data_IF_697431646826
#
_entry.id   IF_697431646826
#
_cell.length_a   1.000
_cell.length_b   1.000
_cell.length_c   1.000
_cell.angle_alpha   90.00
_cell.angle_beta   90.00
_cell.angle_gamma   90.00
#
_symmetry.space_group_name_H-M   'P 1'
#
loop_
_entity.id
_entity.type
_entity.pdbx_description
1 polymer ?
#
# COMPACT_ATOMS: atom_id res chain seq x y z
N UNK A 1 9.53 15.98 36.60
CA UNK A 1 10.10 16.20 35.53
C UNK A 1 8.71 16.93 34.63
N UNK A 2 8.69 18.84 34.44
CA UNK A 2 7.81 19.00 33.75
C UNK A 2 8.22 18.87 32.66
N UNK A 3 8.33 18.73 31.49
CA UNK A 3 8.51 18.44 29.90
C UNK A 3 7.80 19.88 29.48
N UNK A 4 8.34 20.34 29.40
CA UNK A 4 8.42 22.23 28.20
C UNK A 4 7.08 21.81 27.20
N UNK A 5 5.93 22.55 27.28
CA UNK A 5 5.17 22.21 26.62
C UNK A 5 5.84 22.39 25.38
N UNK A 6 6.69 22.98 24.67
CA UNK A 6 7.87 23.41 23.81
C UNK A 6 8.47 22.37 23.41
N UNK A 7 8.87 21.36 24.17
CA UNK A 7 9.78 20.30 23.72
C UNK A 7 8.82 19.17 23.52
N UNK A 8 8.21 19.08 24.11
CA UNK A 8 6.90 17.89 23.70
C UNK A 8 6.29 18.06 22.23
N UNK A 9 6.30 19.57 21.63
CA UNK A 9 5.85 20.14 20.32
C UNK A 9 7.23 19.97 19.45
N UNK A 10 8.00 19.89 19.73
CA UNK A 10 9.47 19.89 18.80
C UNK A 10 9.69 18.35 18.63
N UNK A 11 9.04 17.43 19.40
CA UNK A 11 9.61 15.69 19.09
C UNK A 11 8.07 15.41 18.52
N UNK A 12 7.18 16.00 18.58
CA UNK A 12 5.90 15.48 17.98
C UNK A 12 6.13 15.63 16.25
N UNK A 13 6.51 16.82 16.18
CA UNK A 13 7.30 17.58 14.67
C UNK A 13 8.27 16.56 14.20
N UNK A 14 9.29 16.18 15.32
CA UNK A 14 10.59 15.46 14.60
C UNK A 14 9.62 13.76 14.20
N UNK A 15 8.86 13.76 14.79
CA UNK A 15 8.23 12.54 14.66
C UNK A 15 7.06 12.16 13.17
N UNK A 16 6.41 12.93 12.95
CA UNK A 16 5.95 13.67 11.89
C UNK A 16 6.93 13.41 10.67
N UNK A 17 7.83 14.26 10.67
CA UNK A 17 8.72 14.61 9.84
C UNK A 17 9.51 13.20 9.30
N UNK A 18 9.22 11.95 10.28
CA UNK A 18 9.99 10.59 10.20
C UNK A 18 8.51 9.48 9.68
N UNK A 19 7.75 9.77 10.32
CA UNK A 19 6.44 8.63 10.05
C UNK A 19 6.29 8.59 8.43
N UNK A 20 6.79 9.31 7.48
CA UNK A 20 6.09 9.00 6.32
C UNK A 20 6.07 7.61 5.43
N UNK A 21 7.38 7.42 5.72
CA UNK A 21 7.92 5.55 4.64
C UNK A 21 6.72 5.06 5.28
N UNK A 22 6.65 4.69 7.03
CA UNK A 22 5.92 4.05 7.37
C UNK A 22 4.60 3.95 7.74
N UNK A 23 4.04 4.95 7.39
CA UNK A 23 2.63 5.38 7.53
C UNK A 23 2.33 4.53 5.65
N UNK A 24 3.07 5.18 4.79
CA UNK A 24 2.60 4.55 2.95
C UNK A 24 2.34 2.36 3.57
N UNK A 25 3.53 2.85 3.93
CA UNK A 25 3.90 0.90 3.81
C UNK A 25 2.76 0.06 4.72
N UNK A 26 1.98 1.03 5.69
CA UNK A 26 0.97 0.54 6.44
C UNK A 26 -0.41 0.52 5.54
N UNK A 27 -0.66 1.25 4.66
CA UNK A 27 -1.87 1.69 3.75
C UNK A 27 -1.47 0.58 2.61
N UNK A 28 0.05 0.81 2.00
CA UNK A 28 -0.43 -0.20 0.92
C UNK A 28 -1.02 -1.15 1.06
N UNK A 29 -0.60 -1.56 2.66
CA UNK A 29 -1.11 -3.38 2.81
C UNK A 29 -2.60 -3.36 2.84
N UNK A 30 -3.33 -2.16 2.32
CA UNK A 30 -4.95 -2.39 2.53
C UNK A 30 -5.15 -2.48 0.83
N UNK A 31 -4.55 -2.94 -0.10
CA UNK A 31 -4.77 -3.67 -1.02
C UNK A 31 -6.51 -4.20 -1.50
N UNK A 32 -7.14 -3.80 -3.15
CA UNK A 32 -8.20 -4.82 -2.73
C UNK A 32 -8.20 -5.63 -2.51
N UNK A 33 -6.95 -6.89 -2.74
CA UNK A 33 -7.24 -8.30 -2.23
C UNK A 33 -7.26 -8.51 -0.59
N UNK A 34 -6.81 -7.61 0.03
CA UNK A 34 -6.76 -7.97 1.01
C UNK A 34 -8.07 -7.74 1.87
N UNK A 35 -8.40 -5.71 1.19
CA UNK A 35 -10.16 -5.64 1.14
C UNK A 35 -11.26 -6.79 0.98
N UNK A 36 -11.04 -7.70 -0.03
CA UNK A 36 -12.06 -8.73 -0.37
C UNK A 36 -12.44 -9.47 0.83
N UNK A 37 -10.63 -10.02 1.49
CA UNK A 37 -10.83 -11.19 2.42
C UNK A 37 -11.23 -10.66 3.78
N UNK A 38 -11.67 -9.46 4.06
CA UNK A 38 -11.70 -8.57 5.59
C UNK A 38 -13.31 -8.98 5.83
N UNK A 39 -13.94 -9.57 4.88
CA UNK A 39 -15.11 -10.60 5.43
C UNK A 39 -14.94 -11.77 7.04
N UNK A 40 -14.09 -11.89 6.79
CA UNK A 40 -13.49 -12.88 8.02
C UNK A 40 -12.91 -12.08 9.37
N UNK A 41 -13.94 -11.07 10.12
CA UNK A 41 -13.04 -10.15 10.67
C UNK A 41 -12.26 -10.30 12.17
N UNK A 42 -12.55 -11.58 12.51
CA UNK A 42 -11.51 -12.32 13.34
C UNK A 42 -10.54 -12.61 13.52
N UNK A 43 -9.61 -12.53 11.61
CA UNK A 43 -8.66 -13.14 11.15
C UNK A 43 -7.65 -11.66 11.15
N UNK A 44 -8.39 -10.30 11.33
CA UNK A 44 -7.60 -9.45 11.29
C UNK A 44 -6.79 -9.22 12.36
N UNK A 45 -7.24 -9.63 13.38
CA UNK A 45 -6.40 -9.28 15.13
C UNK A 45 -4.74 -10.44 14.88
N UNK A 46 -5.09 -11.23 14.77
CA UNK A 46 -3.61 -12.17 14.63
C UNK A 46 -3.01 -11.71 13.50
N UNK A 47 -3.77 -11.06 12.80
CA UNK A 47 -2.91 -10.70 10.96
C UNK A 47 -2.50 -9.21 11.23
N UNK A 48 -2.69 -8.69 12.12
CA UNK A 48 -1.93 -6.71 12.49
C UNK A 48 -0.97 -7.34 13.60
N UNK A 49 -1.37 -8.16 14.30
CA UNK A 49 -0.24 -8.71 15.44
C UNK A 49 1.46 -9.24 14.61
N UNK A 50 0.82 -9.92 13.96
CA UNK A 50 1.96 -10.36 12.80
C UNK A 50 2.78 -9.19 12.20
N UNK A 51 1.69 -8.91 11.17
CA UNK A 51 1.91 -7.24 10.60
C UNK A 51 3.31 -6.52 11.31
N UNK A 52 2.58 -6.20 12.39
CA UNK A 52 3.21 -5.17 13.52
C UNK A 52 4.94 -5.92 14.35
N UNK A 53 4.79 -7.01 14.08
CA UNK A 53 6.05 -7.96 14.14
C UNK A 53 7.17 -7.80 13.46
N UNK A 54 6.65 -8.32 11.67
CA UNK A 54 7.05 -8.05 10.63
C UNK A 54 7.91 -6.76 10.45
N UNK A 55 7.17 -5.85 10.42
CA UNK A 55 7.40 -4.57 10.20
C UNK A 55 8.51 -3.94 11.07
N UNK A 56 8.34 -4.31 12.28
CA UNK A 56 9.53 -4.14 12.71
C UNK A 56 10.58 -4.61 12.65
N UNK A 57 10.53 -5.51 12.66
CA UNK A 57 11.98 -6.41 12.19
C UNK A 57 12.75 -6.29 11.22
N UNK A 58 11.88 -5.74 10.10
CA UNK A 58 11.96 -5.16 9.12
C UNK A 58 12.90 -3.80 8.66
N UNK A 59 12.20 -2.62 9.26
CA UNK A 59 12.62 -1.34 10.22
C UNK A 59 13.77 -1.70 10.80
N UNK A 60 14.10 -2.40 11.92
CA UNK A 60 15.49 -2.75 12.93
C UNK A 60 16.34 -3.05 11.56
N UNK A 61 16.17 -4.52 10.85
CA UNK A 61 16.85 -4.31 10.02
C UNK A 61 17.66 -3.75 9.30
N UNK A 62 16.63 -2.92 8.33
CA UNK A 62 17.30 -1.77 7.75
C UNK A 62 17.63 -0.72 8.36
N UNK A 63 17.27 -0.30 9.60
CA UNK A 63 17.92 0.84 10.06
C UNK A 63 19.71 0.42 11.18
N UNK A 64 19.92 -0.60 10.97
CA UNK A 64 21.44 -1.51 11.85
C UNK A 64 22.40 -1.50 10.36
N UNK A 65 21.92 -2.41 9.23
CA UNK A 65 22.33 -2.44 8.24
C UNK A 65 22.70 -2.00 6.98
N UNK A 66 21.87 -1.03 7.04
CA UNK A 66 21.83 0.21 6.01
C UNK A 66 21.41 -0.51 4.95
N UNK A 67 21.13 -1.56 4.34
CA UNK A 67 21.34 -2.24 3.01
C UNK A 67 19.75 -2.96 3.07
N UNK A 68 19.24 -2.89 1.27
CA UNK A 68 18.27 -3.57 0.96
C UNK A 68 18.12 -4.53 1.52
N UNK A 69 16.78 -5.54 1.93
CA UNK A 69 16.43 -6.98 1.87
C UNK A 69 16.95 -7.86 1.17
N UNK A 70 16.98 -7.79 -0.51
CA UNK A 70 17.68 -8.09 -1.71
C UNK A 70 19.28 -8.53 -1.34
N UNK A 71 19.78 -7.15 -0.64
CA UNK A 71 20.86 -7.42 -0.85
C UNK A 71 21.55 -8.02 0.12
N UNK A 72 21.14 -7.84 1.53
CA UNK A 72 21.13 -9.04 2.61
C UNK A 72 20.84 -10.02 2.60
N UNK A 73 19.97 -10.61 1.79
CA UNK A 73 19.93 -12.41 1.14
C UNK A 73 20.98 -12.48 0.17
N UNK A 74 21.39 -11.54 -0.84
CA UNK A 74 22.47 -11.88 -1.85
C UNK A 74 23.59 -12.17 -0.83
N UNK A 75 24.22 -11.41 -0.05
CA UNK A 75 25.25 -11.47 0.68
C UNK A 75 25.16 -12.66 1.87
N UNK A 76 23.72 -13.19 2.48
CA UNK A 76 23.89 -14.30 3.45
C UNK A 76 23.83 -15.85 2.77
N UNK A 77 22.91 -15.43 1.90
CA UNK A 77 22.55 -16.49 0.94
C UNK A 77 23.04 -17.27 -0.26
N UNK A 78 23.94 -16.27 -0.85
CA UNK A 78 24.38 -16.14 -2.76
C UNK A 78 23.11 -15.83 -3.12
N UNK A 79 23.91 -15.51 -4.66
CA UNK A 79 23.23 -14.89 -5.91
C UNK A 79 21.96 -15.79 -6.06
N UNK A 80 22.45 -17.48 -6.18
CA UNK A 80 21.53 -18.51 -6.73
C UNK A 80 20.33 -18.29 -5.87
N UNK A 81 19.98 -17.84 -4.77
CA UNK A 81 19.01 -18.30 -3.81
C UNK A 81 18.28 -17.08 -3.81
N UNK A 82 18.85 -15.86 -4.18
CA UNK A 82 18.26 -14.36 -3.97
C UNK A 82 17.54 -14.10 -5.65
N UNK A 83 18.01 -14.65 -6.46
CA UNK A 83 17.45 -15.15 -7.71
C UNK A 83 15.79 -15.61 -7.54
N UNK A 84 15.61 -16.44 -6.82
CA UNK A 84 14.54 -17.24 -6.91
C UNK A 84 13.57 -16.61 -5.72
N UNK A 85 14.20 -16.04 -4.65
CA UNK A 85 13.14 -15.28 -4.06
C UNK A 85 12.35 -14.31 -4.59
N UNK A 86 13.77 -13.28 -5.36
CA UNK A 86 13.30 -12.23 -5.97
C UNK A 86 12.47 -12.21 -6.95
N UNK A 87 12.21 -13.38 -7.63
CA UNK A 87 11.69 -14.09 -8.71
C UNK A 87 9.92 -14.44 -7.76
N UNK A 88 10.01 -15.10 -6.62
CA UNK A 88 8.41 -15.25 -5.80
C UNK A 88 7.94 -13.77 -5.81
N UNK A 89 8.73 -12.95 -5.31
CA UNK A 89 8.49 -11.34 -4.82
C UNK A 89 7.70 -10.77 -6.06
N UNK A 90 9.06 -10.79 -7.65
CA UNK A 90 7.85 -10.58 -8.26
C UNK A 90 6.83 -11.14 -8.80
N UNK A 91 6.24 -12.63 -8.85
CA UNK A 91 5.24 -13.48 -9.24
C UNK A 91 4.18 -12.45 -7.91
N UNK A 92 4.28 -12.48 -6.24
CA UNK A 92 3.75 -12.10 -5.67
C UNK A 92 3.14 -10.73 -6.21
N UNK A 93 3.69 -10.27 -6.34
CA UNK A 93 3.24 -8.81 -6.30
C UNK A 93 2.96 -8.43 -7.98
N UNK A 94 3.38 -9.20 -8.82
CA UNK A 94 2.20 -9.50 -9.96
C UNK A 94 0.92 -9.47 -9.84
N UNK A 95 1.07 -10.60 -8.96
CA UNK A 95 -0.75 -10.96 -8.39
C UNK A 95 -1.19 -9.42 -7.63
N UNK A 96 -0.68 -8.49 -6.70
CA UNK A 96 -0.84 -7.60 -6.24
C UNK A 96 -1.57 -6.42 -7.63
N UNK A 97 -0.51 -6.60 -8.18
CA UNK A 97 -1.24 -5.59 -9.07
C UNK A 97 -2.85 -5.89 -9.66
N UNK A 98 -2.41 -7.40 -10.16
CA UNK A 98 -3.65 -7.89 -11.02
C UNK A 98 -5.21 -7.62 -10.23
N UNK A 99 -4.96 -7.86 -8.75
CA UNK A 99 -6.25 -7.41 -7.55
C UNK A 99 -5.96 -6.38 -8.01
N UNK A 100 -5.41 -5.08 -7.93
CA UNK A 100 -5.54 -3.83 -7.93
C UNK A 100 -6.88 -3.45 -9.14
N UNK A 101 -6.26 -4.16 -9.97
CA UNK A 101 -7.04 -3.78 -11.81
C UNK A 101 -8.47 -3.94 -11.93
N UNK A 102 -8.37 -5.44 -10.58
CA UNK A 102 -9.64 -5.77 -10.63
C UNK A 102 -10.68 -5.33 -9.74
N UNK A 103 -9.92 -4.60 -8.96
CA UNK A 103 -10.90 -3.75 -7.92
C UNK A 103 -10.97 -2.47 -8.50
N UNK A 104 -10.73 -1.34 -9.28
CA UNK A 104 -10.61 -0.62 -10.43
C UNK A 104 -12.12 -0.72 -11.41
N UNK A 105 -11.73 -1.73 -11.61
CA UNK A 105 -12.74 -2.86 -12.71
C UNK A 105 -14.41 -3.08 -11.98
N UNK A 106 -14.38 -3.59 -10.60
CA UNK A 106 -15.52 -3.50 -9.76
C UNK A 106 -16.24 -2.58 -9.53
N UNK A 107 -14.70 -1.30 -9.19
CA UNK A 107 -15.82 -0.38 -8.72
C UNK A 107 -16.57 0.86 -10.03
N UNK A 108 -15.95 0.78 -11.35
CA UNK A 108 -16.68 1.00 -12.22
C UNK A 108 -17.86 0.20 -12.25
N UNK A 109 -18.28 -1.07 -12.48
CA UNK A 109 -19.53 -1.62 -12.48
C UNK A 109 -20.41 -1.68 -11.46
N UNK A 110 -19.74 -1.20 -10.21
CA UNK A 110 -20.66 -0.82 -8.95
C UNK A 110 -21.27 0.64 -9.43
N UNK A 111 -20.64 1.27 -9.65
CA UNK A 111 -20.48 2.61 -9.95
C UNK A 111 -21.92 2.38 -11.63
N UNK A 112 -21.65 1.82 -12.54
CA UNK A 112 -22.48 1.97 -13.63
C UNK A 112 -23.83 1.82 -13.36
N UNK A 113 -23.85 0.54 -12.48
CA UNK A 113 -25.06 -0.46 -12.02
C UNK A 113 -26.20 0.22 -11.33
N UNK A 114 -25.25 1.41 -10.13
CA UNK A 114 -26.02 2.39 -9.61
C UNK A 114 -26.52 3.45 -9.98
N UNK A 115 -25.75 4.41 -10.67
CA UNK A 115 -26.47 5.32 -11.58
C UNK A 115 -27.42 4.43 -12.76
N UNK A 116 -27.72 3.49 -13.04
CA UNK A 116 -28.66 2.97 -14.13
C UNK A 116 -28.22 3.14 -15.30
N UNK A 117 -26.85 3.20 -15.41
CA UNK A 117 -26.39 3.04 -16.92
C UNK A 117 -26.50 1.77 -17.60
N UNK A 118 -27.13 1.63 -18.81
CA UNK A 118 -26.82 0.11 -19.49
C UNK A 118 -25.52 -0.60 -19.91
N UNK A 119 -25.44 -1.75 -20.27
CA UNK A 119 -24.44 -2.58 -20.85
C UNK A 119 -23.61 -2.06 -21.73
N UNK A 120 -23.64 -1.16 -21.96
CA UNK A 120 -22.56 -0.14 -22.73
C UNK A 120 -21.13 0.32 -21.66
N UNK A 121 -21.77 1.31 -20.83
CA UNK A 121 -20.87 1.22 -19.74
C UNK A 121 -20.14 0.57 -18.88
N UNK A 122 -20.54 -0.45 -18.64
CA UNK A 122 -19.85 -1.50 -18.12
C UNK A 122 -18.59 -1.87 -18.89
N UNK A 123 -18.71 -2.03 -20.63
CA UNK A 123 -17.17 -1.93 -21.22
C UNK A 123 -16.60 -1.45 -21.24
N UNK A 124 -16.84 0.07 -20.56
CA UNK A 124 -15.73 1.03 -20.54
C UNK A 124 -14.34 0.75 -19.62
N UNK A 125 -14.99 -0.74 -19.05
CA UNK A 125 -13.56 -0.86 -17.79
C UNK A 125 -12.53 -1.49 -19.09
N UNK A 126 -12.76 -1.92 -20.20
CA UNK A 126 -11.77 -2.53 -20.42
C UNK A 126 -10.84 -1.53 -21.45
N UNK A 127 -11.35 -0.23 -21.56
CA UNK A 127 -10.73 0.55 -21.90
C UNK A 127 -9.78 1.76 -20.69
N UNK A 128 -10.90 1.54 -19.77
CA UNK A 128 -10.18 2.63 -18.33
C UNK A 128 -9.19 1.78 -17.79
N UNK A 129 -9.32 0.98 -17.34
CA UNK A 129 -7.83 -0.49 -16.72
C UNK A 129 -7.00 -0.08 -17.39
N UNK A 130 -6.90 -0.51 -19.19
CA UNK A 130 -5.16 0.09 -19.89
C UNK A 130 -5.35 1.22 -19.73
N UNK A 131 -5.76 1.96 -19.44
CA UNK A 131 -5.55 3.99 -19.86
C UNK A 131 -4.91 4.18 -18.21
N UNK A 132 -5.64 4.01 -16.85
CA UNK A 132 -5.14 4.04 -15.90
C UNK A 132 -3.65 3.10 -15.57
N UNK A 133 -3.66 2.04 -16.30
CA UNK A 133 -2.00 1.57 -16.01
C UNK A 133 -1.23 2.05 -16.93
N UNK A 134 -1.65 2.71 -17.91
CA UNK A 134 -0.62 3.95 -18.66
C UNK A 134 -0.32 5.13 -18.21
N UNK A 135 -1.25 5.46 -17.31
CA UNK A 135 -0.59 6.60 -16.27
C UNK A 135 -0.31 6.48 -15.30
N UNK A 136 -0.70 5.65 -14.44
CA UNK A 136 -0.05 5.09 -13.42
C UNK A 136 1.32 4.45 -14.04
N UNK A 137 2.12 3.84 -14.84
CA UNK A 137 3.22 3.58 -15.15
C UNK A 137 3.90 5.20 -15.64
N UNK A 138 3.51 6.01 -16.54
CA UNK A 138 3.93 7.80 -16.86
C UNK A 138 4.50 7.84 -15.25
N UNK A 139 3.78 8.05 -14.21
CA UNK A 139 3.73 8.73 -13.14
C UNK A 139 5.00 7.86 -12.44
N UNK A 140 5.00 6.65 -12.44
CA UNK A 140 6.02 6.01 -11.80
C UNK A 140 7.43 6.60 -12.23
N UNK A 141 7.69 6.64 -13.31
CA UNK A 141 8.70 6.78 -14.42
C UNK A 141 9.31 8.12 -14.26
N UNK A 142 8.37 8.66 -14.20
CA UNK A 142 8.54 10.43 -14.66
C UNK A 142 8.94 11.32 -13.18
N UNK A 143 8.23 10.48 -12.32
CA UNK A 143 7.80 11.68 -11.33
C UNK A 143 8.88 11.53 -10.42
N UNK A 144 9.56 12.31 -9.34
CA UNK A 144 10.36 12.20 -7.89
C UNK A 144 9.70 11.69 -6.87
N UNK A 145 9.92 10.70 -6.51
CA UNK A 145 9.86 10.05 -5.09
C UNK A 145 9.28 11.11 -3.83
N UNK A 146 9.69 12.38 -3.61
CA UNK A 146 9.11 13.07 -2.92
C UNK A 146 7.91 13.42 -3.46
N UNK A 147 7.12 13.39 -4.37
CA UNK A 147 6.20 13.86 -4.65
C UNK A 147 5.62 13.09 -4.77
N UNK A 148 5.58 11.77 -4.99
CA UNK A 148 4.81 10.16 -4.72
C UNK A 148 4.45 10.03 -3.66
N UNK A 149 5.52 10.62 -2.49
CA UNK A 149 5.44 10.10 -1.59
C UNK A 149 3.86 11.23 -0.79
N UNK A 150 3.87 12.53 -1.08
CA UNK A 150 3.15 13.28 -0.55
C UNK A 150 1.39 12.63 -1.20
N UNK A 151 1.70 12.54 -2.46
CA UNK A 151 0.74 12.17 -3.32
C UNK A 151 0.23 10.56 -2.24
N UNK A 152 0.66 9.34 -1.85
CA UNK A 152 0.29 8.80 -1.31
C UNK A 152 -0.49 9.30 0.56
N UNK A 153 0.45 10.55 1.16
CA UNK A 153 0.03 10.80 1.91
C UNK A 153 -1.61 11.54 2.00
N UNK A 154 -1.86 12.28 1.05
CA UNK A 154 -2.94 12.34 0.59
C UNK A 154 -4.21 11.76 0.21
N UNK A 155 -3.77 10.61 -0.53
CA UNK A 155 -4.79 9.38 -0.64
C UNK A 155 -5.27 9.21 0.84
N UNK A 156 -4.43 9.07 2.28
CA UNK A 156 -4.55 8.58 3.02
C UNK A 156 -6.33 8.74 3.74
N UNK A 157 -6.64 10.16 3.40
CA UNK A 157 -8.11 10.91 3.71
C UNK A 157 -9.01 9.93 2.59
N UNK A 158 -8.66 9.32 2.34
CA UNK A 158 -9.97 8.38 1.53
C UNK A 158 -10.61 7.62 2.07
N UNK A 159 -9.83 6.60 3.23
CA UNK A 159 -9.59 5.88 3.76
C UNK A 159 -11.39 6.08 5.03
N UNK A 160 -11.16 7.56 5.26
CA UNK A 160 -12.03 8.06 5.75
C UNK A 160 -13.41 7.33 5.66
N UNK A 161 -14.04 7.14 3.86
CA UNK A 161 -15.03 6.35 3.67
C UNK A 161 -15.31 5.28 4.02
N UNK A 162 -14.17 4.23 4.77
CA UNK A 162 -15.08 3.33 5.44
C UNK A 162 -15.74 3.17 6.14
N UNK A 163 -15.61 4.01 8.07
CA UNK A 163 -16.36 4.07 9.18
C UNK A 163 -17.54 4.82 8.24
N UNK A 164 -17.52 5.71 7.26
CA UNK A 164 -18.97 6.37 6.94
C UNK A 164 -19.40 5.40 5.75
N UNK A 165 -19.02 4.36 5.28
CA UNK A 165 -19.87 3.45 4.54
C UNK A 165 -20.15 2.73 5.15
N UNK A 166 -19.53 1.92 6.89
CA UNK A 166 -20.36 1.07 7.55
C UNK A 166 -21.28 1.29 8.03
N UNK A 167 -21.49 2.50 8.12
CA UNK A 167 -23.25 3.18 8.85
C UNK A 167 -23.97 3.39 7.58
N UNK A 168 -23.76 3.94 6.59
CA UNK A 168 -24.76 4.04 5.43
C UNK A 168 -25.26 2.37 5.15
#
# INVERSE_FOLDING_TARGET
>A
MKLSFKRVWVRVLLLLSILGPGLITAIVDNDSGGIATYSLAWTLIPITILLILTMEMTARLGATTGQGLADLFREQFGVKITFWVLTLVLIANAGTVLSEFSGIASSIEIFGNTLGYGAGFLRLKYILVPLIAWGLWKIVTEYEYKKIEKFFLISIVFYIAYPISAYL
#
